data_IF_205250932684
#
_entry.id   IF_205250932684
#
_cell.length_a   1.000
_cell.length_b   1.000
_cell.length_c   1.000
_cell.angle_alpha   90.00
_cell.angle_beta   90.00
_cell.angle_gamma   90.00
#
_symmetry.space_group_name_H-M   'P 1'
#
loop_
_entity.id
_entity.type
_entity.pdbx_description
1 polymer ?
#
# COMPACT_ATOMS: atom_id res chain seq x y z
N UNK A 1 57.97 -14.22 3.21
CA UNK A 1 58.10 -13.43 1.69
C UNK A 1 57.74 -14.09 0.72
N UNK A 2 56.94 -13.30 -0.08
CA UNK A 2 55.63 -13.30 -1.28
C UNK A 2 54.17 -14.11 -0.56
N UNK A 3 53.97 -12.22 -0.44
CA UNK A 3 52.58 -12.40 -0.51
C UNK A 3 52.07 -11.72 -2.01
N UNK A 4 51.84 -12.67 -2.86
CA UNK A 4 50.48 -12.12 -4.12
C UNK A 4 49.07 -11.32 -3.78
N UNK A 5 48.95 -10.60 -3.75
CA UNK A 5 47.91 -9.60 -3.40
C UNK A 5 46.79 -9.98 -4.74
N UNK A 6 46.31 -10.54 -4.65
CA UNK A 6 45.42 -10.50 -6.39
C UNK A 6 44.40 -9.37 -6.27
N UNK A 7 45.28 -8.37 -7.30
CA UNK A 7 44.03 -7.30 -7.76
C UNK A 7 42.98 -7.84 -8.31
N UNK A 8 41.85 -7.76 -8.24
CA UNK A 8 40.66 -8.06 -9.00
C UNK A 8 40.26 -6.59 -9.81
N UNK A 9 40.23 -6.83 -11.19
CA UNK A 9 39.79 -5.53 -11.98
C UNK A 9 38.26 -5.16 -12.13
N UNK A 10 38.19 -3.81 -11.24
CA UNK A 10 37.16 -2.93 -10.86
C UNK A 10 36.20 -2.41 -12.20
N UNK A 11 36.57 -3.04 -13.23
CA UNK A 11 36.12 -2.57 -14.43
C UNK A 11 34.92 -3.04 -15.25
N UNK A 12 34.73 -4.12 -14.95
CA UNK A 12 33.31 -4.65 -15.06
C UNK A 12 32.06 -4.43 -14.14
N UNK A 13 32.35 -3.71 -13.21
CA UNK A 13 31.05 -3.44 -12.12
C UNK A 13 30.00 -2.56 -12.89
N UNK A 14 30.84 -1.72 -13.58
CA UNK A 14 30.26 -0.18 -14.09
C UNK A 14 29.15 -0.51 -14.81
N UNK A 15 29.76 -1.57 -16.24
CA UNK A 15 28.84 -1.89 -17.68
C UNK A 15 27.90 -2.60 -17.28
N UNK A 16 27.08 -2.96 -16.20
CA UNK A 16 26.04 -3.67 -15.89
C UNK A 16 25.34 -2.87 -15.24
N UNK A 17 25.56 -2.04 -14.51
CA UNK A 17 24.35 -0.98 -14.35
C UNK A 17 23.93 -0.22 -14.58
N UNK A 18 24.59 0.13 -16.28
CA UNK A 18 23.95 1.40 -16.89
C UNK A 18 23.05 1.24 -18.10
N UNK A 19 22.86 -0.18 -18.05
CA UNK A 19 21.58 -0.71 -19.38
C UNK A 19 20.46 -1.26 -18.49
N UNK A 20 19.90 -0.33 -17.18
CA UNK A 20 18.51 -0.67 -16.35
C UNK A 20 17.71 0.64 -16.02
N UNK A 21 18.64 2.00 -16.94
CA UNK A 21 18.01 3.16 -16.47
C UNK A 21 17.07 3.55 -17.74
N UNK A 22 16.91 2.33 -18.60
CA UNK A 22 16.01 3.12 -20.15
C UNK A 22 15.46 2.35 -20.92
N UNK A 23 14.41 1.95 -19.79
CA UNK A 23 13.08 1.24 -20.52
C UNK A 23 11.93 1.71 -19.27
N UNK A 24 11.29 3.22 -19.50
CA UNK A 24 9.78 2.83 -19.73
C UNK A 24 9.77 4.22 -20.54
N UNK A 25 9.71 4.11 -22.06
CA UNK A 25 9.14 5.71 -23.15
C UNK A 25 8.51 5.37 -23.59
N UNK A 26 7.69 4.10 -23.34
CA UNK A 26 6.42 3.31 -24.36
C UNK A 26 5.42 3.34 -23.63
N UNK A 27 4.47 3.87 -23.19
CA UNK A 27 2.68 3.79 -22.33
C UNK A 27 2.66 4.62 -22.59
N UNK A 28 1.58 5.12 -23.61
CA UNK A 28 0.74 6.30 -23.67
C UNK A 28 -1.05 6.08 -23.19
N UNK A 29 -0.93 7.25 -22.92
CA UNK A 29 -2.60 7.89 -23.04
C UNK A 29 -3.56 7.06 -23.25
N UNK A 30 -4.59 7.13 -21.85
CA UNK A 30 -5.94 6.74 -22.22
C UNK A 30 -6.79 7.89 -21.60
N UNK A 31 -8.16 8.58 -22.18
CA UNK A 31 -9.02 9.18 -21.64
C UNK A 31 -9.64 10.08 -20.62
N UNK A 32 -9.46 10.97 -19.76
CA UNK A 32 -9.89 10.89 -18.20
C UNK A 32 -11.50 11.35 -17.82
N UNK A 33 -12.25 11.74 -18.50
CA UNK A 33 -13.28 12.54 -18.15
C UNK A 33 -14.68 11.75 -17.60
N UNK A 34 -14.43 10.57 -16.99
CA UNK A 34 -15.77 9.59 -16.70
C UNK A 34 -14.93 9.16 -15.35
N UNK A 35 -13.59 9.70 -15.20
CA UNK A 35 -12.71 8.58 -13.99
C UNK A 35 -12.47 9.70 -13.06
N UNK A 36 -12.49 10.91 -12.67
CA UNK A 36 -12.31 12.02 -11.76
C UNK A 36 -13.05 11.99 -10.62
N UNK A 37 -14.54 11.41 -10.96
CA UNK A 37 -15.18 11.35 -9.38
C UNK A 37 -15.22 9.74 -9.01
N UNK A 38 -14.82 8.96 -9.59
CA UNK A 38 -14.82 7.56 -8.96
C UNK A 38 -13.04 8.25 -8.34
N UNK A 39 -12.22 8.49 -8.79
CA UNK A 39 -10.56 8.78 -8.69
C UNK A 39 -10.88 9.48 -6.58
N UNK A 40 -11.79 10.54 -6.67
CA UNK A 40 -12.03 10.84 -5.38
C UNK A 40 -11.98 10.17 -3.90
N UNK A 41 -12.74 8.80 -4.41
CA UNK A 41 -13.40 7.98 -3.54
C UNK A 41 -12.71 7.24 -3.36
N UNK A 42 -11.76 6.67 -4.60
CA UNK A 42 -10.24 5.97 -4.70
C UNK A 42 -8.88 6.20 -4.19
N UNK A 43 -8.75 7.31 -4.07
CA UNK A 43 -7.60 7.91 -3.57
C UNK A 43 -7.50 8.01 -2.70
N UNK A 44 -8.50 7.87 -1.73
CA UNK A 44 -8.30 7.33 0.18
C UNK A 44 -7.98 5.81 -0.10
N UNK A 45 -8.20 5.06 -0.84
CA UNK A 45 -8.16 3.85 -0.97
C UNK A 45 -6.41 3.61 -1.69
N UNK A 46 -6.20 4.42 -2.60
CA UNK A 46 -4.91 4.33 -3.24
C UNK A 46 -3.45 5.42 -2.28
N UNK A 47 -4.12 5.85 -1.79
CA UNK A 47 -3.04 6.20 -0.65
C UNK A 47 -2.77 5.49 0.53
N UNK A 48 -3.41 3.76 0.58
CA UNK A 48 -2.67 2.85 0.96
C UNK A 48 -1.58 2.14 -0.09
N UNK A 49 -1.25 2.42 -0.55
CA UNK A 49 -0.66 1.55 -1.76
C UNK A 49 0.24 0.84 -0.94
N UNK A 50 0.47 -0.66 -0.86
CA UNK A 50 0.82 -1.19 0.13
C UNK A 50 2.19 -1.55 -0.81
N UNK A 51 3.26 -0.45 0.00
CA UNK A 51 4.59 -0.53 -0.25
C UNK A 51 4.72 -2.24 -0.41
N UNK A 52 5.52 -2.21 -1.72
CA UNK A 52 5.42 -4.29 -1.63
C UNK A 52 6.16 -5.04 -0.66
N UNK A 53 5.06 -5.43 -0.14
CA UNK A 53 5.39 -6.20 1.09
C UNK A 53 5.49 -7.77 0.99
N UNK A 54 5.44 -8.10 -0.39
CA UNK A 54 5.50 -9.41 -1.26
C UNK A 54 6.89 -9.14 -1.58
N UNK A 55 8.16 -8.19 -1.87
CA UNK A 55 9.14 -8.18 -2.21
C UNK A 55 10.37 -8.11 -1.93
N UNK A 56 9.70 -6.84 -0.73
CA UNK A 56 11.11 -6.48 0.17
C UNK A 56 11.34 -7.48 1.75
N UNK A 57 10.15 -8.11 2.10
CA UNK A 57 9.52 -9.04 3.32
C UNK A 57 10.62 -10.49 2.57
N UNK A 58 10.23 -10.51 1.16
CA UNK A 58 11.29 -11.77 0.47
C UNK A 58 12.29 -11.94 0.05
N UNK A 59 12.91 -11.02 -0.26
CA UNK A 59 14.44 -10.37 0.14
C UNK A 59 14.87 -10.52 1.35
N UNK A 60 14.59 -10.14 2.33
CA UNK A 60 14.78 -9.79 3.81
C UNK A 60 15.00 -11.78 4.46
N UNK A 61 13.66 -12.68 3.70
CA UNK A 61 13.61 -14.28 4.19
C UNK A 61 15.08 -14.57 3.79
N UNK A 62 14.83 -14.35 2.57
CA UNK A 62 16.61 -14.86 2.21
C UNK A 62 17.87 -14.81 2.84
N UNK A 63 18.00 -13.44 3.65
CA UNK A 63 19.22 -12.80 4.09
C UNK A 63 18.70 -13.59 5.59
N UNK A 64 17.41 -13.75 6.15
CA UNK A 64 17.66 -14.42 7.09
C UNK A 64 18.21 -15.93 6.81
N UNK A 65 18.47 -16.45 6.45
CA UNK A 65 19.11 -17.70 5.94
C UNK A 65 21.06 -17.50 6.03
N UNK A 66 21.32 -16.79 6.27
CA UNK A 66 22.58 -16.02 6.58
C UNK A 66 22.98 -15.24 7.86
N UNK A 67 22.84 -16.20 8.76
CA UNK A 67 23.35 -15.54 10.48
C UNK A 67 24.58 -14.45 9.67
N UNK A 68 23.84 -13.48 10.10
CA UNK A 68 24.66 -12.11 9.56
C UNK A 68 25.76 -11.96 10.53
N UNK A 69 27.09 -12.94 10.38
CA UNK A 69 27.89 -12.57 10.42
C UNK A 69 29.24 -11.75 9.74
N UNK A 70 28.38 -11.33 9.09
CA UNK A 70 29.21 -10.26 7.70
C UNK A 70 28.46 -8.92 7.57
N UNK A 71 29.24 -7.74 6.97
CA UNK A 71 28.04 -6.91 6.76
C UNK A 71 28.08 -7.25 5.15
N UNK A 72 26.69 -6.98 4.82
CA UNK A 72 26.16 -7.08 3.36
C UNK A 72 25.23 -6.00 3.09
N UNK A 73 25.50 -6.09 1.82
CA UNK A 73 25.05 -4.68 0.63
C UNK A 73 24.35 -5.43 -0.11
N UNK A 74 23.39 -5.00 -0.60
CA UNK A 74 21.83 -5.75 -1.58
C UNK A 74 21.83 -4.39 -2.22
N UNK A 75 21.97 -4.79 -3.65
CA UNK A 75 21.48 -4.05 -4.69
C UNK A 75 19.69 -4.40 -5.13
N UNK A 76 18.67 -3.53 -5.11
CA UNK A 76 17.79 -4.06 -5.76
C UNK A 76 17.21 -3.75 -7.09
N UNK A 77 16.34 -4.54 -7.86
CA UNK A 77 15.29 -3.59 -8.89
C UNK A 77 14.39 -4.96 -8.85
N UNK A 78 12.95 -4.52 -9.11
CA UNK A 78 11.98 -4.88 -9.31
C UNK A 78 11.04 -4.40 -10.30
N UNK A 79 9.96 -5.78 -10.68
CA UNK A 79 8.91 -5.51 -11.32
C UNK A 79 7.48 -5.76 -10.74
N UNK A 80 6.53 -5.01 -11.04
CA UNK A 80 5.10 -5.82 -10.62
C UNK A 80 4.28 -5.56 -11.65
N UNK A 81 3.47 -6.60 -12.23
CA UNK A 81 2.64 -6.37 -13.51
C UNK A 81 1.05 -5.48 -13.10
N UNK A 82 1.06 -5.68 -12.03
CA UNK A 82 0.05 -4.94 -11.18
C UNK A 82 0.12 -4.37 -9.83
N UNK A 83 0.01 -2.62 -9.85
CA UNK A 83 0.19 -2.49 -8.22
C UNK A 83 -1.22 -2.52 -7.34
N UNK A 84 -1.27 -3.33 -6.59
CA UNK A 84 -2.50 -3.31 -5.62
C UNK A 84 -2.53 -2.57 -4.19
N UNK A 85 -3.55 -1.68 -3.85
CA UNK A 85 -3.86 -1.16 -2.73
C UNK A 85 -4.39 -1.84 -1.75
N UNK A 86 -3.83 -2.12 -0.30
CA UNK A 86 -4.15 -3.06 0.65
C UNK A 86 -4.63 -4.96 0.11
N UNK A 87 -4.02 -4.86 -1.26
CA UNK A 87 -4.45 -6.15 -1.91
C UNK A 87 -5.65 -6.27 -2.72
N UNK A 88 -6.60 -5.00 -2.73
CA UNK A 88 -7.41 -4.93 -3.71
C UNK A 88 -7.08 -4.19 -4.63
N UNK A 89 -7.49 -4.69 -5.90
CA UNK A 89 -7.26 -3.95 -7.36
C UNK A 89 -8.70 -3.38 -7.71
N UNK A 90 -8.80 -2.14 -7.93
CA UNK A 90 -9.32 -0.93 -8.56
C UNK A 90 -9.95 -0.80 -9.47
N UNK A 91 -9.58 -1.87 -10.44
CA UNK A 91 -10.21 -1.89 -11.85
C UNK A 91 -8.96 -1.08 -12.66
N UNK A 92 -7.77 -0.76 -12.11
CA UNK A 92 -7.10 0.05 -13.31
C UNK A 92 -5.56 -0.88 -13.14
N UNK A 93 -5.02 -0.91 -14.78
CA UNK A 93 -4.15 -1.50 -14.90
C UNK A 93 -2.75 -0.57 -14.44
N UNK A 94 -2.12 -1.13 -13.18
CA UNK A 94 -1.21 0.00 -12.74
C UNK A 94 0.47 -0.99 -13.15
N UNK A 95 1.00 -0.62 -13.35
CA UNK A 95 2.62 -1.51 -13.49
C UNK A 95 3.80 -0.41 -12.32
N UNK A 96 3.99 -1.70 -11.25
CA UNK A 96 5.15 -0.58 -10.60
C UNK A 96 6.68 -0.89 -11.04
N UNK A 97 7.59 -0.39 -10.97
CA UNK A 97 8.69 -0.17 -11.05
C UNK A 97 9.77 0.10 -9.26
N UNK A 98 10.65 -1.13 -9.23
CA UNK A 98 11.11 -0.29 -7.45
C UNK A 98 12.92 -0.68 -8.17
N UNK A 99 13.57 0.42 -7.27
CA UNK A 99 14.71 0.19 -7.24
C UNK A 99 15.10 0.24 -5.85
N UNK A 100 16.74 -0.14 -5.04
CA UNK A 100 16.66 0.26 -4.31
C UNK A 100 18.09 -0.72 -3.45
N UNK A 101 18.97 -0.23 -2.17
CA UNK A 101 19.90 -0.34 -1.57
C UNK A 101 19.35 -0.96 -0.27
N UNK A 102 19.80 -1.73 0.36
CA UNK A 102 20.03 -2.36 1.27
C UNK A 102 21.27 -2.68 2.22
N UNK A 103 21.29 -2.31 3.29
CA UNK A 103 22.78 -2.54 3.87
C UNK A 103 22.04 -3.25 5.35
N UNK A 104 22.96 -4.25 5.86
CA UNK A 104 22.82 -4.94 7.02
C UNK A 104 24.20 -5.14 7.45
N UNK A 105 23.94 -4.32 9.07
CA UNK A 105 25.21 -4.34 9.91
C UNK A 105 25.40 -5.59 10.88
N UNK A 106 26.61 -6.57 11.21
CA UNK A 106 26.19 -8.11 11.75
C UNK A 106 25.81 -7.83 13.50
N UNK A 107 25.87 -6.11 13.85
CA UNK A 107 25.22 -5.99 15.09
C UNK A 107 23.69 -6.66 15.15
N UNK A 108 22.94 -6.71 13.75
CA UNK A 108 21.51 -6.47 13.59
C UNK A 108 21.09 -5.26 13.59
N UNK A 109 21.27 -4.31 12.92
CA UNK A 109 21.21 -2.92 12.40
C UNK A 109 21.34 -3.28 11.07
N UNK A 110 20.07 -2.73 10.93
CA UNK A 110 20.02 -2.62 9.33
C UNK A 110 19.53 -1.10 8.26
N UNK A 111 19.41 -0.60 7.33
CA UNK A 111 19.29 0.26 6.73
C UNK A 111 18.79 0.00 4.89
N UNK A 112 17.71 0.39 4.86
CA UNK A 112 17.05 0.68 3.44
C UNK A 112 16.77 1.96 2.35
N UNK A 113 17.07 2.21 1.65
CA UNK A 113 16.78 3.42 0.22
C UNK A 113 16.45 2.60 -0.86
N UNK A 114 15.20 2.55 -1.02
CA UNK A 114 14.11 2.83 -2.35
C UNK A 114 13.39 3.85 -2.93
N UNK A 115 13.68 3.57 -4.10
CA UNK A 115 12.89 4.55 -5.43
C UNK A 115 11.41 3.41 -6.14
N UNK A 116 10.65 4.44 -6.17
CA UNK A 116 9.22 3.61 -6.69
C UNK A 116 8.76 4.37 -7.71
N UNK A 117 8.03 3.92 -8.75
CA UNK A 117 7.73 3.77 -10.00
C UNK A 117 6.39 3.30 -10.34
N UNK A 118 5.50 4.20 -10.60
CA UNK A 118 4.09 3.93 -11.11
C UNK A 118 4.07 4.32 -12.23
N UNK A 119 2.93 3.59 -13.35
CA UNK A 119 2.62 4.10 -14.73
C UNK A 119 1.30 5.11 -14.32
N UNK A 120 0.13 5.18 -12.96
CA UNK A 120 -0.46 6.20 -12.92
C UNK A 120 -0.26 7.31 -11.97
N UNK A 121 1.33 7.54 -11.82
CA UNK A 121 1.46 8.98 -11.38
C UNK A 121 1.96 9.61 -12.35
N UNK A 122 2.25 11.23 -12.27
CA UNK A 122 2.65 12.00 -13.00
C UNK A 122 3.50 12.78 -12.21
N UNK A 123 4.77 12.73 -11.38
CA UNK A 123 5.82 12.27 -12.46
C UNK A 123 5.50 10.94 -12.07
N UNK A 124 5.87 9.78 -13.00
CA UNK A 124 5.94 8.64 -12.56
C UNK A 124 6.69 7.91 -11.10
N UNK A 125 7.90 8.51 -11.25
CA UNK A 125 8.74 8.23 -9.80
C UNK A 125 7.57 9.10 -8.82
N UNK A 126 6.86 8.64 -8.29
CA UNK A 126 6.31 8.85 -7.23
C UNK A 126 6.52 8.86 -5.57
N UNK A 127 8.07 8.05 -5.34
CA UNK A 127 8.06 7.93 -3.67
C UNK A 127 9.59 7.36 -3.50
N UNK A 128 10.13 8.18 -2.91
CA UNK A 128 11.49 7.26 -2.26
C UNK A 128 10.80 6.87 -0.67
N UNK A 129 11.86 5.57 -0.24
CA UNK A 129 11.46 5.24 1.02
C UNK A 129 12.72 4.74 1.61
N UNK A 130 12.92 5.61 3.19
CA UNK A 130 14.30 5.29 3.70
C UNK A 130 13.73 4.36 4.80
N UNK A 131 14.05 3.47 5.55
CA UNK A 131 13.68 2.27 5.85
C UNK A 131 15.23 2.38 7.08
N UNK A 132 15.32 2.68 8.23
CA UNK A 132 16.03 1.78 9.30
C UNK A 132 15.20 1.08 10.34
N UNK A 133 16.30 0.04 10.65
CA UNK A 133 15.83 -1.03 11.56
C UNK A 133 16.44 -2.23 12.37
N UNK A 134 16.05 -2.52 13.20
CA UNK A 134 17.10 -3.68 14.23
C UNK A 134 16.77 -4.91 14.01
N UNK A 135 17.29 -6.22 13.19
CA UNK A 135 16.58 -7.49 13.95
C UNK A 135 17.02 -8.06 14.92
N UNK A 136 16.60 -9.45 15.43
CA UNK A 136 17.73 -10.51 15.98
C UNK A 136 16.83 -11.52 15.99
N UNK A 137 18.02 -12.82 15.98
CA UNK A 137 17.90 -13.87 16.10
C UNK A 137 17.93 -14.53 17.25
N UNK A 138 16.29 -14.61 18.14
CA UNK A 138 16.59 -14.70 19.58
C UNK A 138 16.87 -16.45 19.41
N UNK A 139 16.85 -17.64 18.81
CA UNK A 139 16.82 -18.89 18.46
C UNK A 139 17.08 -19.14 17.20
N UNK A 140 17.44 -20.17 17.06
CA UNK A 140 17.51 -20.96 15.59
C UNK A 140 16.80 -20.51 14.73
N UNK A 141 15.51 -20.75 15.28
CA UNK A 141 14.40 -21.31 14.35
C UNK A 141 13.26 -19.37 14.65
N UNK A 142 13.88 -18.57 15.39
CA UNK A 142 13.01 -17.14 15.40
C UNK A 142 13.34 -15.80 15.34
N UNK A 143 12.78 -14.92 14.67
CA UNK A 143 13.69 -14.05 14.08
C UNK A 143 12.21 -12.50 14.47
N UNK A 144 12.91 -11.80 15.38
CA UNK A 144 12.21 -10.86 15.68
C UNK A 144 12.95 -9.33 14.56
N UNK A 145 12.09 -8.61 14.07
CA UNK A 145 12.27 -7.50 13.24
C UNK A 145 11.55 -5.96 14.19
N UNK A 146 12.21 -4.79 13.99
CA UNK A 146 11.74 -3.90 14.39
C UNK A 146 12.39 -2.48 13.18
N UNK A 147 11.71 -2.04 13.04
CA UNK A 147 11.75 -0.87 12.26
C UNK A 147 11.03 0.35 12.02
N UNK A 148 11.01 1.09 11.13
CA UNK A 148 11.08 2.42 11.12
C UNK A 148 11.21 3.41 9.68
N UNK A 149 10.53 3.39 8.74
CA UNK A 149 10.07 3.84 7.14
C UNK A 149 9.92 5.23 7.48
N UNK A 150 10.54 6.21 6.12
CA UNK A 150 10.45 7.22 6.18
C UNK A 150 9.74 7.61 4.53
N UNK A 151 8.51 7.90 4.20
CA UNK A 151 7.88 7.66 3.11
C UNK A 151 7.96 9.95 2.29
N UNK A 152 9.39 9.55 1.38
CA UNK A 152 8.87 10.95 0.71
C UNK A 152 8.30 10.89 -0.44
N UNK A 153 7.38 11.20 -0.30
CA UNK A 153 6.50 11.49 -1.76
C UNK A 153 6.76 12.62 -2.87
N UNK A 154 6.50 12.57 -3.96
CA UNK A 154 6.44 13.92 -5.12
C UNK A 154 5.51 14.82 -4.09
N UNK A 155 5.56 16.06 -4.75
CA UNK A 155 5.13 17.14 -4.02
C UNK A 155 3.99 17.42 -4.65
N UNK A 156 3.30 16.93 -5.96
CA UNK A 156 2.48 17.29 -6.69
C UNK A 156 1.16 16.02 -6.26
N UNK A 157 1.81 14.81 -5.51
CA UNK A 157 0.89 13.45 -4.79
C UNK A 157 0.53 14.02 -3.69
N UNK A 158 -0.87 14.06 -3.31
CA UNK A 158 -0.75 13.99 -1.43
C UNK A 158 -0.67 12.34 -1.20
N UNK A 159 -0.68 12.21 0.06
CA UNK A 159 -0.62 11.01 0.56
C UNK A 159 -1.23 10.93 1.85
N UNK A 160 -2.01 10.30 2.83
CA UNK A 160 -2.32 9.89 4.11
C UNK A 160 -1.40 9.68 4.89
N UNK A 161 0.04 8.68 4.92
CA UNK A 161 1.09 8.36 5.45
C UNK A 161 2.08 8.91 5.06
N UNK A 162 3.15 9.42 5.94
CA UNK A 162 4.75 9.69 5.35
C UNK A 162 5.47 9.03 6.09
N UNK A 163 4.52 7.52 7.07
CA UNK A 163 5.77 7.44 8.12
C UNK A 163 5.19 5.88 8.39
N UNK A 164 5.69 5.05 8.69
CA UNK A 164 5.66 3.91 9.32
C UNK A 164 6.48 3.22 10.16
N UNK A 165 6.06 2.36 11.44
CA UNK A 165 6.92 1.40 12.41
C UNK A 165 6.27 0.39 12.44
N UNK A 166 7.11 -0.72 12.14
CA UNK A 166 7.18 -2.05 11.96
C UNK A 166 7.90 -2.73 13.03
N UNK A 167 7.00 -4.16 13.56
CA UNK A 167 7.30 -4.85 14.18
C UNK A 167 6.76 -6.61 13.44
N UNK A 168 8.27 -6.98 13.68
CA UNK A 168 7.64 -8.40 12.63
C UNK A 168 8.68 -9.67 13.58
N UNK A 169 7.90 -10.58 13.64
CA UNK A 169 8.25 -12.21 14.19
C UNK A 169 7.99 -13.04 12.88
N UNK A 170 9.14 -14.16 12.91
CA UNK A 170 9.14 -14.74 11.83
C UNK A 170 9.76 -16.08 12.85
N UNK A 171 8.44 -17.24 12.61
CA UNK A 171 9.42 -18.69 12.31
C UNK A 171 9.69 -19.62 11.28
N UNK A 172 10.88 -19.74 11.32
CA UNK A 172 11.62 -20.41 9.98
C UNK A 172 12.11 -22.17 10.53
N UNK A 173 12.05 -22.47 9.76
CA UNK A 173 12.24 -24.47 9.86
C UNK A 173 12.68 -24.29 8.51
N UNK A 174 13.62 -25.36 8.21
CA UNK A 174 14.01 -25.51 6.80
C UNK A 174 12.97 -25.68 5.37
N UNK A 175 11.99 -26.39 5.75
CA UNK A 175 11.11 -26.78 4.51
C UNK A 175 9.37 -25.67 5.11
N UNK A 176 9.52 -24.86 5.83
CA UNK A 176 8.38 -23.79 6.12
C UNK A 176 8.61 -22.58 6.72
N UNK A 177 8.26 -21.72 6.63
CA UNK A 177 7.98 -20.53 7.38
C UNK A 177 6.55 -19.65 7.78
N UNK A 178 6.78 -19.20 9.23
CA UNK A 178 5.11 -19.11 9.44
C UNK A 178 5.81 -17.15 10.31
N UNK A 179 4.88 -16.26 9.75
CA UNK A 179 5.08 -14.98 10.06
C UNK A 179 4.08 -13.94 10.51
N UNK A 180 4.57 -13.30 11.18
CA UNK A 180 3.38 -12.27 12.08
C UNK A 180 3.70 -10.58 11.49
N UNK A 181 3.54 -10.02 10.76
CA UNK A 181 4.07 -8.56 10.42
C UNK A 181 2.92 -7.32 11.17
N UNK A 182 3.47 -6.71 12.17
CA UNK A 182 2.56 -6.01 11.99
C UNK A 182 2.99 -4.02 11.71
N UNK A 183 2.38 -3.11 10.83
CA UNK A 183 2.72 -1.74 10.47
C UNK A 183 1.81 -0.71 11.31
N UNK A 184 2.00 0.46 11.82
CA UNK A 184 1.51 1.30 12.32
C UNK A 184 1.85 2.16 11.48
N UNK A 185 0.95 2.73 10.29
CA UNK A 185 1.24 3.96 9.44
C UNK A 185 0.37 5.32 9.68
N UNK A 186 1.55 5.83 9.83
CA UNK A 186 1.08 7.66 10.10
C UNK A 186 1.77 8.39 9.64
N UNK A 187 0.57 9.57 9.54
CA UNK A 187 1.15 10.99 8.91
C UNK A 187 0.08 12.16 9.21
N UNK A 188 -1.14 12.63 7.91
CA UNK A 188 -2.00 13.46 8.35
C UNK A 188 -2.94 12.23 9.13
N UNK A 189 -3.15 11.35 8.77
CA UNK A 189 -3.89 9.64 9.30
C UNK A 189 -3.22 8.83 10.21
N UNK A 190 -3.98 7.84 10.29
CA UNK A 190 -3.47 6.78 10.76
C UNK A 190 -3.89 5.33 10.22
N UNK A 191 -3.48 4.49 10.31
CA UNK A 191 -3.68 3.01 10.09
C UNK A 191 -2.49 1.88 10.25
N UNK A 192 -3.44 1.15 10.54
CA UNK A 192 -2.92 -0.69 11.06
C UNK A 192 -2.98 -1.56 10.45
N UNK A 193 -1.94 -1.80 10.15
CA UNK A 193 -1.44 -3.53 9.09
C UNK A 193 -1.06 -4.28 9.97
N UNK A 194 -1.86 -5.56 9.76
CA UNK A 194 -1.11 -6.75 10.51
C UNK A 194 -1.52 -8.10 9.51
N UNK A 195 -0.39 -8.60 9.19
CA UNK A 195 -0.01 -9.47 8.13
C UNK A 195 0.68 -10.79 9.01
N UNK A 196 -0.84 -11.65 8.43
CA UNK A 196 -0.23 -13.25 9.16
C UNK A 196 0.63 -14.27 7.60
N UNK A 197 1.52 -14.38 7.54
CA UNK A 197 2.13 -15.24 6.62
C UNK A 197 2.34 -17.01 6.78
N UNK A 198 2.24 -17.85 5.84
CA UNK A 198 2.66 -18.86 5.89
C UNK A 198 3.75 -19.68 4.53
N UNK A 199 4.24 -19.92 4.60
CA UNK A 199 5.32 -20.27 3.26
C UNK A 199 5.87 -21.91 3.98
N UNK A 200 5.68 -22.33 2.45
CA UNK A 200 6.39 -23.97 1.71
C UNK A 200 7.93 -23.11 1.36
N UNK A 201 8.88 -24.19 1.76
CA UNK A 201 9.92 -24.35 0.92
C UNK A 201 10.96 -25.47 0.30
N UNK A 202 10.26 -25.35 -1.04
CA UNK A 202 11.65 -26.83 -1.36
C UNK A 202 12.61 -26.36 -2.46
N UNK A 203 13.97 -26.76 -2.01
CA UNK A 203 15.01 -25.75 -2.94
C UNK A 203 15.83 -27.56 -3.22
N UNK A 204 16.58 -27.03 -4.61
CA UNK A 204 17.70 -28.01 -5.37
C UNK A 204 18.66 -27.25 -5.09
N UNK A 205 19.91 -28.16 -4.63
CA UNK A 205 21.07 -27.33 -5.46
C UNK A 205 21.83 -28.06 -5.99
N UNK A 206 22.92 -27.43 -6.45
CA UNK A 206 23.84 -27.25 -7.95
C UNK A 206 23.26 -28.35 -8.96
N UNK A 207 21.54 -27.24 -9.63
CA UNK A 207 21.14 -27.60 -10.67
C UNK A 207 21.56 -27.31 -11.66
N UNK A 208 22.25 -27.60 -11.98
CA UNK A 208 23.57 -27.48 -13.50
C UNK A 208 24.60 -26.24 -12.96
N UNK A 209 24.29 -24.86 -13.74
CA UNK A 209 25.15 -24.11 -13.29
C UNK A 209 24.70 -22.96 -12.33
N UNK A 210 24.06 -23.83 -11.66
CA UNK A 210 23.02 -23.01 -11.06
C UNK A 210 23.02 -23.11 -9.48
N UNK A 211 23.61 -22.56 -8.64
CA UNK A 211 24.17 -22.95 -6.94
C UNK A 211 22.55 -23.15 -6.51
N UNK A 212 21.46 -22.84 -6.15
CA UNK A 212 19.63 -23.08 -5.82
C UNK A 212 18.90 -22.48 -6.90
N UNK A 213 17.93 -23.44 -6.80
CA UNK A 213 16.59 -23.09 -7.30
C UNK A 213 15.33 -23.52 -5.88
N UNK A 214 14.85 -22.70 -6.21
CA UNK A 214 13.68 -22.99 -4.61
C UNK A 214 12.34 -22.49 -5.19
N UNK A 215 11.10 -23.45 -5.17
CA UNK A 215 9.85 -22.75 -4.73
C UNK A 215 9.27 -22.64 -3.46
N UNK A 216 8.07 -21.65 -3.60
CA UNK A 216 8.14 -21.42 -2.35
C UNK A 216 6.60 -20.99 -2.29
N UNK A 217 5.87 -21.96 -2.18
CA UNK A 217 4.35 -22.08 -2.10
C UNK A 217 3.79 -21.05 -0.72
N UNK A 218 2.67 -20.24 -0.28
CA UNK A 218 2.63 -19.59 0.36
C UNK A 218 1.11 -19.24 0.42
N UNK A 219 0.87 -18.80 1.73
CA UNK A 219 -0.28 -17.76 1.82
C UNK A 219 -0.05 -16.57 3.00
N UNK A 220 -1.06 -15.63 2.53
CA UNK A 220 -1.01 -14.45 3.59
C UNK A 220 -2.65 -13.94 3.89
N UNK A 221 -2.76 -13.85 5.09
CA UNK A 221 -3.71 -13.00 5.14
C UNK A 221 -3.87 -11.22 6.00
N UNK A 222 -4.33 -10.73 5.85
CA UNK A 222 -4.20 -8.99 5.59
C UNK A 222 -5.27 -8.63 6.63
N UNK A 223 -5.02 -8.34 8.13
CA UNK A 223 -6.28 -7.58 8.31
C UNK A 223 -5.44 -5.64 9.00
N UNK A 224 -6.27 -4.86 9.17
CA UNK A 224 -5.86 -3.70 8.99
C UNK A 224 -7.53 -2.60 9.11
N UNK A 225 -7.73 -1.37 9.83
CA UNK A 225 -8.49 -0.34 9.09
C UNK A 225 -8.30 0.59 8.06
N UNK A 226 -9.61 0.84 7.59
CA UNK A 226 -9.57 2.01 6.62
C UNK A 226 -10.55 2.70 6.54
N UNK A 227 -10.92 3.82 6.71
CA UNK A 227 -11.83 4.94 6.85
C UNK A 227 -13.30 4.93 5.67
N UNK A 228 -14.15 3.94 5.84
CA UNK A 228 -15.30 3.35 5.31
C UNK A 228 -16.11 4.81 5.00
N UNK A 229 -16.91 4.98 3.96
CA UNK A 229 -17.77 6.00 3.70
C UNK A 229 -19.28 4.98 3.30
N UNK A 230 -19.83 5.76 4.49
CA UNK A 230 -21.73 5.49 4.48
C UNK A 230 -21.98 6.08 4.00
N UNK A 231 -23.61 6.48 3.08
CA UNK A 231 -24.74 6.78 2.98
C UNK A 231 -25.14 6.37 4.13
N UNK A 232 -25.28 7.67 5.22
CA UNK A 232 -26.22 6.98 6.35
C UNK A 232 -27.31 7.58 6.18
N UNK A 233 -28.52 5.82 6.61
CA UNK A 233 -29.75 6.27 6.07
C UNK A 233 -30.36 7.09 7.42
N UNK A 234 -30.46 9.00 6.87
CA UNK A 234 -31.27 9.62 7.89
C UNK A 234 -32.76 8.54 8.21
N UNK A 235 -32.20 8.37 9.93
CA UNK A 235 -33.40 8.14 10.66
C UNK A 235 -34.83 8.99 11.02
N UNK A 236 -34.25 10.58 10.58
CA UNK A 236 -35.31 11.38 10.61
C UNK A 236 -35.10 12.34 9.49
N UNK A 237 -34.89 12.13 7.93
CA UNK A 237 -34.57 13.51 7.25
C UNK A 237 -35.08 15.08 7.76
N UNK A 238 -35.81 14.63 8.34
CA UNK A 238 -36.46 16.29 8.80
C UNK A 238 -35.42 16.80 10.31
N UNK A 239 -35.38 16.26 10.67
CA UNK A 239 -34.03 16.55 11.66
C UNK A 239 -32.60 16.93 10.97
N UNK A 240 -32.24 16.11 10.11
CA UNK A 240 -31.07 16.31 9.32
C UNK A 240 -31.29 17.59 8.42
N UNK A 241 -32.62 17.62 7.89
CA UNK A 241 -32.85 19.20 7.31
C UNK A 241 -32.41 20.28 8.56
N UNK A 242 -33.31 20.36 9.46
CA UNK A 242 -33.43 21.11 10.33
C UNK A 242 -31.57 21.81 10.30
N UNK A 243 -31.10 20.65 11.10
CA UNK A 243 -29.37 20.82 11.17
C UNK A 243 -28.63 21.73 9.98
N UNK A 244 -28.78 21.38 9.13
CA UNK A 244 -28.87 21.88 8.01
C UNK A 244 -28.83 23.57 8.10
N UNK A 245 -30.19 23.72 7.69
CA UNK A 245 -30.66 25.18 8.01
C UNK A 245 -30.68 26.10 9.36
N UNK A 246 -30.34 25.23 10.59
CA UNK A 246 -29.45 26.03 11.57
C UNK A 246 -28.03 26.06 11.89
N UNK A 247 -27.50 24.94 11.27
CA UNK A 247 -26.12 25.36 11.07
C UNK A 247 -25.45 26.13 10.57
N UNK A 248 -25.97 26.05 9.06
CA UNK A 248 -25.36 26.82 7.70
C UNK A 248 -25.80 28.44 7.95
N UNK A 249 -25.12 28.95 7.08
CA UNK A 249 -25.40 30.85 6.74
C UNK A 249 -26.60 31.18 6.50
N UNK A 250 -27.84 30.50 6.60
CA UNK A 250 -28.69 30.42 5.91
C UNK A 250 -29.32 31.60 6.30
N UNK A 251 -30.46 32.38 5.91
CA UNK A 251 -31.53 32.96 6.47
C UNK A 251 -32.44 31.76 7.44
N UNK A 252 -32.56 32.46 9.11
CA UNK A 252 -33.60 31.84 10.04
C UNK A 252 -34.89 31.88 9.76
N UNK A 253 -34.93 30.15 10.04
CA UNK A 253 -36.79 29.97 9.79
C UNK A 253 -37.07 29.91 12.04
N UNK A 254 -38.13 30.06 11.79
CA UNK A 254 -38.95 29.90 13.05
C UNK A 254 -39.41 28.45 12.84
N UNK A 255 -39.67 27.66 14.42
CA UNK A 255 -40.08 26.48 14.43
C UNK A 255 -41.45 25.83 13.54
N UNK A 256 -42.25 27.13 13.76
CA UNK A 256 -43.19 27.06 12.78
C UNK A 256 -42.98 27.06 11.36
N UNK A 257 -42.42 27.69 11.44
CA UNK A 257 -41.81 28.07 9.38
C UNK A 257 -41.38 26.55 9.27
N UNK A 258 -40.57 26.68 9.95
CA UNK A 258 -39.72 25.15 9.81
C UNK A 258 -40.76 23.65 9.45
N UNK A 259 -41.70 23.65 10.30
CA UNK A 259 -42.56 22.78 10.51
C UNK A 259 -43.68 22.76 9.16
N UNK A 260 -43.97 24.25 8.58
CA UNK A 260 -44.56 24.46 7.43
C UNK A 260 -43.39 23.68 6.43
N UNK A 261 -42.55 24.38 6.06
CA UNK A 261 -41.57 23.42 4.95
C UNK A 261 -41.44 21.98 4.93
N UNK A 262 -41.28 21.51 6.35
CA UNK A 262 -41.55 20.03 6.64
C UNK A 262 -42.74 19.47 6.00
N UNK A 263 -43.45 20.16 6.24
CA UNK A 263 -45.00 19.20 5.67
C UNK A 263 -44.84 19.61 4.20
N UNK A 264 -44.49 20.48 3.45
CA UNK A 264 -44.51 20.61 2.12
C UNK A 264 -43.66 19.75 1.69
N UNK A 265 -42.50 19.28 2.29
CA UNK A 265 -40.93 18.12 1.58
C UNK A 265 -41.97 16.97 2.03
N UNK A 266 -42.39 17.02 2.57
CA UNK A 266 -42.97 15.26 3.24
C UNK A 266 -44.54 15.20 2.09
N UNK A 267 -45.12 15.97 1.55
CA UNK A 267 -46.41 16.35 0.98
C UNK A 267 -45.97 15.80 -0.85
N UNK A 268 -44.69 16.07 -0.97
CA UNK A 268 -43.89 15.86 -2.02
C UNK A 268 -44.46 17.40 -3.01
N UNK A 269 -44.79 18.72 -2.15
CA UNK A 269 -45.21 20.17 -2.60
C UNK A 269 -43.56 20.91 -2.34
N UNK A 270 -42.82 20.57 -3.75
CA UNK A 270 -41.39 20.77 -4.38
C UNK A 270 -41.53 22.42 -4.18
N UNK A 271 -42.46 22.76 -5.61
CA UNK A 271 -42.83 24.19 -5.74
C UNK A 271 -43.16 25.63 -4.64
N UNK A 272 -44.68 24.57 -3.80
CA UNK A 272 -44.57 25.48 -2.47
C UNK A 272 -43.51 25.59 -1.28
N UNK A 273 -42.62 24.38 -1.41
CA UNK A 273 -41.55 24.50 -0.73
C UNK A 273 -40.46 25.88 -1.01
N UNK A 274 -40.08 25.49 -1.87
CA UNK A 274 -39.73 26.39 -3.02
C UNK A 274 -39.67 28.18 -2.95
N UNK A 275 -41.07 28.17 -3.10
CA UNK A 275 -41.45 29.78 -2.77
C UNK A 275 -41.72 29.88 -1.56
N UNK A 276 -42.20 29.24 -0.91
CA UNK A 276 -41.97 29.41 0.68
C UNK A 276 -40.62 29.89 1.26
N UNK A 277 -39.52 29.07 0.77
CA UNK A 277 -38.25 29.43 0.87
C UNK A 277 -37.41 31.07 0.22
N UNK A 278 -37.89 31.18 -0.55
CA UNK A 278 -37.77 32.16 -1.27
C UNK A 278 -38.95 33.49 -0.46
N UNK A 279 -39.56 33.35 -0.10
CA UNK A 279 -40.31 34.36 0.45
C UNK A 279 -40.17 34.54 1.72
N UNK A 280 -38.93 33.61 2.45
CA UNK A 280 -38.27 34.13 3.52
C UNK A 280 -36.60 34.58 3.05
N UNK A 281 -36.40 34.63 1.84
CA UNK A 281 -35.24 35.64 1.67
C UNK A 281 -33.79 34.63 1.75
N UNK A 282 -34.77 32.79 1.04
CA UNK A 282 -33.33 32.15 0.37
C UNK A 282 -33.27 32.47 -1.04
N UNK A 283 -32.28 32.78 -1.29
CA UNK A 283 -31.97 32.77 -2.76
C UNK A 283 -32.06 31.75 -3.34
N UNK A 284 -31.89 31.42 -4.73
CA UNK A 284 -31.49 30.17 -5.75
C UNK A 284 -30.32 29.53 -4.97
N UNK A 285 -29.12 30.16 -4.99
CA UNK A 285 -28.04 29.51 -4.79
C UNK A 285 -27.74 29.17 -2.82
N UNK A 286 -28.72 29.51 -2.10
CA UNK A 286 -28.66 29.02 -0.56
C UNK A 286 -30.05 27.86 -0.56
N UNK A 287 -30.82 27.40 -1.15
CA UNK A 287 -31.62 26.50 -2.07
C UNK A 287 -30.76 25.36 -2.25
N UNK A 288 -29.82 25.53 -3.03
CA UNK A 288 -28.66 24.29 -3.87
C UNK A 288 -27.88 24.07 -3.19
N UNK A 289 -27.34 24.77 -1.77
CA UNK A 289 -26.11 25.33 -0.54
C UNK A 289 -27.05 24.20 0.57
N UNK A 290 -28.00 24.06 0.53
CA UNK A 290 -29.03 23.63 1.53
C UNK A 290 -28.96 21.61 1.25
N UNK A 291 -29.39 21.88 -0.28
CA UNK A 291 -29.33 20.78 -0.86
C UNK A 291 -28.07 19.89 -0.65
N UNK A 292 -26.80 20.39 -1.26
CA UNK A 292 -25.93 19.81 -0.94
C UNK A 292 -25.29 19.53 0.27
N UNK A 293 -25.18 20.60 1.08
CA UNK A 293 -24.87 20.46 2.57
C UNK A 293 -25.71 19.02 3.45
N UNK A 294 -26.81 19.04 2.74
CA UNK A 294 -28.01 18.30 3.19
C UNK A 294 -27.56 16.48 2.89
N UNK A 295 -27.26 16.27 1.69
CA UNK A 295 -26.48 15.04 0.71
C UNK A 295 -25.00 14.86 1.46
N UNK A 296 -24.34 15.98 1.72
CA UNK A 296 -23.24 15.67 2.25
C UNK A 296 -23.41 15.28 3.85
N UNK A 297 -24.06 15.78 4.59
CA UNK A 297 -24.65 14.59 6.10
C UNK A 297 -24.71 14.05 6.33
N UNK A 298 -25.62 13.02 4.66
CA UNK A 298 -25.69 12.04 4.78
C UNK A 298 -24.49 10.84 4.30
N UNK A 299 -23.63 11.66 4.44
CA UNK A 299 -22.07 11.07 3.97
C UNK A 299 -21.35 10.89 5.58
N UNK A 300 -20.98 9.90 6.11
CA UNK A 300 -20.21 9.45 7.60
C UNK A 300 -19.12 8.53 6.92
N UNK A 301 -18.02 8.81 7.77
CA UNK A 301 -16.80 8.62 6.98
C UNK A 301 -16.69 7.34 8.88
N UNK A 302 -16.63 6.05 8.91
CA UNK A 302 -16.13 5.50 10.09
C UNK A 302 -14.57 4.24 9.67
N UNK A 303 -13.99 4.55 10.64
CA UNK A 303 -12.56 3.69 10.39
C UNK A 303 -13.07 2.66 10.88
N UNK A 304 -12.91 1.60 10.10
CA UNK A 304 -13.60 0.60 10.07
C UNK A 304 -12.64 -0.89 9.95
N UNK A 305 -12.45 -1.61 11.34
CA UNK A 305 -10.93 -2.58 11.20
C UNK A 305 -11.84 -4.36 10.42
N UNK A 306 -10.92 -4.85 10.23
CA UNK A 306 -11.28 -6.06 9.28
C UNK A 306 -10.46 -6.77 8.77
N UNK A 307 -10.72 -7.96 7.98
CA UNK A 307 -9.68 -8.92 7.30
C UNK A 307 -10.09 -7.94 5.89
N UNK A 308 -8.92 -7.33 5.40
CA UNK A 308 -8.78 -6.50 3.88
C UNK A 308 -8.60 -7.60 2.78
N UNK A 309 -7.79 -8.91 3.28
CA UNK A 309 -6.86 -9.83 1.78
C UNK A 309 -7.05 -10.98 2.83
N UNK A 310 -6.98 -12.21 1.74
CA UNK A 310 -6.32 -13.35 1.53
C UNK A 310 -5.26 -13.18 0.28
N UNK A 311 -4.21 -14.20 0.51
CA UNK A 311 -3.71 -14.11 -0.90
C UNK A 311 -3.02 -15.27 -0.79
N UNK A 312 -2.76 -16.24 -1.89
CA UNK A 312 -2.04 -17.10 -2.07
C UNK A 312 -1.06 -16.79 -3.37
N UNK A 313 0.32 -17.03 -2.85
CA UNK A 313 1.74 -17.13 -3.79
C UNK A 313 2.26 -18.50 -3.82
N UNK A 314 2.83 -18.13 -5.26
CA UNK A 314 4.02 -19.02 -5.23
C UNK A 314 5.16 -18.32 -6.11
N UNK A 315 6.13 -18.79 -5.70
CA UNK A 315 7.56 -17.79 -5.72
C UNK A 315 8.64 -18.94 -6.36
N UNK A 316 9.56 -18.54 -7.15
CA UNK A 316 10.55 -19.08 -7.39
C UNK A 316 11.83 -18.25 -7.60
N UNK A 317 12.81 -18.81 -6.89
CA UNK A 317 13.60 -18.07 -6.32
C UNK A 317 15.27 -18.60 -6.98
N UNK A 318 16.08 -18.19 -7.90
CA UNK A 318 17.00 -18.59 -8.19
C UNK A 318 18.04 -17.98 -8.44
N UNK A 319 18.92 -18.98 -7.11
CA UNK A 319 20.34 -17.93 -6.93
C UNK A 319 21.64 -18.75 -7.53
N UNK A 320 22.95 -17.49 -7.52
CA UNK A 320 24.12 -17.60 -8.18
C UNK A 320 24.68 -16.86 -7.70
N UNK A 321 25.66 -17.96 -7.10
CA UNK A 321 26.64 -16.74 -5.98
C UNK A 321 25.99 -15.55 -5.46
N UNK A 322 26.64 -14.21 -6.26
CA UNK A 322 25.36 -12.93 -5.41
C UNK A 322 24.63 -12.76 -5.73
N UNK A 323 23.77 -13.39 -6.81
CA UNK A 323 23.34 -12.94 -7.82
C UNK A 323 21.55 -13.70 -7.10
N UNK A 324 20.38 -12.98 -6.94
CA UNK A 324 19.30 -13.56 -7.20
C UNK A 324 17.82 -13.33 -7.73
N UNK A 325 17.30 -13.88 -8.57
CA UNK A 325 16.11 -13.66 -9.09
C UNK A 325 15.16 -14.08 -8.87
N UNK A 326 14.38 -13.45 -8.38
CA UNK A 326 12.98 -13.58 -7.91
C UNK A 326 12.08 -13.90 -8.45
N UNK A 327 10.91 -14.62 -8.85
CA UNK A 327 9.73 -14.27 -9.34
C UNK A 327 8.51 -15.11 -8.64
N UNK A 328 7.48 -14.41 -8.64
CA UNK A 328 6.65 -14.86 -7.59
C UNK A 328 5.10 -14.20 -8.67
N UNK A 329 4.54 -15.28 -8.16
CA UNK A 329 2.96 -15.05 -8.64
C UNK A 329 1.56 -14.98 -7.59
N UNK A 330 0.94 -14.07 -7.36
CA UNK A 330 0.08 -13.92 -6.71
C UNK A 330 -1.16 -13.91 -6.98
N UNK A 331 -1.85 -14.27 -6.32
CA UNK A 331 -3.71 -14.64 -6.48
C UNK A 331 -4.29 -13.88 -5.13
N UNK A 332 -4.86 -12.77 -5.16
CA UNK A 332 -5.62 -12.36 -4.17
C UNK A 332 -7.39 -12.50 -4.12
N UNK A 333 -7.71 -12.18 -3.00
CA UNK A 333 -8.78 -12.73 -2.15
C UNK A 333 -9.62 -11.71 -1.42
N UNK A 334 -9.57 -9.95 -2.16
CA UNK A 334 -9.68 -8.72 -1.24
C UNK A 334 -11.27 -9.10 -0.77
N UNK A 335 -11.26 -8.10 0.69
CA UNK A 335 -12.49 -8.74 1.37
C UNK A 335 -13.12 -7.04 1.44
N UNK A 336 -14.10 -6.91 1.50
CA UNK A 336 -14.75 -5.44 1.80
C UNK A 336 -14.59 -5.55 3.75
N UNK A 337 -14.38 -4.58 4.02
CA UNK A 337 -14.31 -4.08 6.13
C UNK A 337 -15.73 -4.03 5.69
N UNK A 338 -16.01 -4.36 7.14
CA UNK A 338 -17.85 -3.63 7.64
C UNK A 338 -18.24 -2.58 7.23
N UNK A 339 -18.75 -2.60 6.72
CA UNK A 339 -20.27 -1.20 5.94
C UNK A 339 -19.69 -0.81 4.56
N UNK A 340 -18.43 -1.42 4.49
CA UNK A 340 -17.97 -1.64 2.53
C UNK A 340 -19.30 -2.06 1.80
N UNK A 341 -19.76 -1.26 1.14
CA UNK A 341 -20.64 -2.13 0.21
C UNK A 341 -20.25 -2.34 -1.04
N UNK A 342 -18.96 -2.09 -1.89
CA UNK A 342 -18.15 -2.34 -2.81
C UNK A 342 -17.42 -3.53 -3.09
N UNK A 343 -17.81 -4.70 -3.63
CA UNK A 343 -17.39 -5.70 -3.84
C UNK A 343 -16.11 -5.80 -4.54
N UNK A 344 -15.06 -6.35 -3.75
CA UNK A 344 -13.73 -6.26 -4.69
C UNK A 344 -13.78 -7.46 -5.51
N UNK A 345 -13.49 -7.42 -6.75
CA UNK A 345 -13.20 -8.23 -8.02
C UNK A 345 -11.48 -8.79 -7.33
N UNK A 346 -11.58 -10.47 -7.38
CA UNK A 346 -10.69 -10.90 -7.06
C UNK A 346 -9.53 -10.73 -8.71
N UNK A 347 -7.74 -10.64 -8.14
CA UNK A 347 -7.10 -10.06 -9.28
C UNK A 347 -6.05 -11.00 -8.58
N UNK A 348 -5.13 -10.91 -9.70
CA UNK A 348 -3.26 -11.65 -9.53
C UNK A 348 -2.50 -10.97 -10.00
N UNK A 349 -1.26 -11.57 -9.86
CA UNK A 349 -0.12 -10.18 -10.54
C UNK A 349 0.71 -11.18 -10.21
N UNK A 350 1.61 -11.13 -11.39
CA UNK A 350 3.58 -11.19 -11.20
C UNK A 350 3.98 -10.35 -10.83
N UNK A 351 5.33 -10.80 -9.93
CA UNK A 351 6.24 -9.94 -9.41
C UNK A 351 7.38 -10.71 -9.65
N UNK A 352 8.82 -9.64 -10.59
CA UNK A 352 9.96 -10.20 -10.76
C UNK A 352 11.06 -9.29 -9.87
N UNK A 353 12.25 -9.84 -9.13
CA UNK A 353 13.10 -8.97 -8.84
C UNK A 353 14.08 -9.80 -8.85
N UNK A 354 15.38 -8.85 -9.29
CA UNK A 354 16.72 -9.19 -9.48
C UNK A 354 17.57 -8.46 -8.34
N UNK A 355 18.31 -9.24 -7.21
CA UNK A 355 19.33 -9.20 -6.45
C UNK A 355 20.38 -9.04 -6.63
N UNK A 356 21.76 -8.00 -6.13
CA UNK A 356 23.05 -8.23 -6.24
C UNK A 356 23.54 -7.84 -5.08
N UNK A 357 24.29 -8.94 -4.25
CA UNK A 357 24.48 -8.77 -2.77
C UNK A 357 26.36 -8.82 -2.66
N UNK A 358 26.27 -7.89 -1.66
CA UNK A 358 27.82 -7.80 -1.68
C UNK A 358 28.31 -8.23 -0.36
N UNK A 359 29.11 -9.27 0.58
CA UNK A 359 29.19 -9.60 1.69
C UNK A 359 30.80 -9.34 2.34
N UNK A 360 30.94 -8.96 3.53
CA UNK A 360 32.25 -8.54 3.54
C UNK A 360 32.59 -8.86 5.34
N UNK A 361 33.91 -9.39 5.90
CA UNK A 361 33.68 -9.83 7.27
C UNK A 361 33.31 -8.22 8.22
N UNK A 362 33.07 -8.45 9.38
CA UNK A 362 32.93 -7.79 10.58
C UNK A 362 34.43 -8.09 11.09
N UNK A 363 35.43 -6.90 11.31
CA UNK A 363 36.81 -6.81 11.80
C UNK A 363 36.56 -7.21 13.50
#
# INVERSE_FOLDING_TARGET
MNNTINRFPLRNAFFTGVLLVFIPLWAMSQDRSALDSLYDELDVLFEEADLPIGLLEKADSLMRLMDIQYHSLGMRAGYMSNVLTAGRDLGIDQHGFNTGLSYFHPSGMFADFSGYWNSEYNPTYYLTNIGLGYWHNFSNYWTLSIGHDFMLYDKEIEFLFDKAARASVFYQRKNWEAGLDYRYLYGREKANRLVGIFNGRISWKNVGFIDRVSIIPGATVQWGNSDVIYYRQSETPLQDLYKVLQEGSYPPLSDREFLRLSYFIYQGYDLRAYQFLREKGFTNNDIQNIYDDYESNLITTDNSYGIMNFALNTAISISEKNWNLFINYTYNFPQALPGETYEYPKNDYVSISLMYTILWPAK
#
